data_IF_785458949635
#
_entry.id   IF_785458949635
#
_cell.length_a   1.000
_cell.length_b   1.000
_cell.length_c   1.000
_cell.angle_alpha   90.00
_cell.angle_beta   90.00
_cell.angle_gamma   90.00
#
_symmetry.space_group_name_H-M   'P 1'
#
loop_
_entity.id
_entity.type
_entity.pdbx_description
1 polymer ?
#
# COMPACT_ATOMS: atom_id res chain seq x y z
N UNK A 1 -44.92 -28.46 19.95
CA UNK A 1 -43.41 -28.35 20.28
C UNK A 1 -42.63 -27.44 19.15
N UNK A 2 -43.07 -26.35 18.46
CA UNK A 2 -42.63 -25.89 17.08
C UNK A 2 -42.11 -24.92 17.54
N UNK A 3 -41.63 -24.04 18.52
CA UNK A 3 -41.55 -22.46 19.39
C UNK A 3 -40.12 -22.77 18.67
N UNK A 4 -39.52 -23.37 19.24
CA UNK A 4 -37.86 -23.37 19.70
C UNK A 4 -37.04 -23.04 18.35
N UNK A 5 -37.78 -23.78 17.35
CA UNK A 5 -36.97 -23.74 16.03
C UNK A 5 -37.08 -22.23 15.13
N UNK A 6 -38.32 -21.51 15.42
CA UNK A 6 -38.46 -20.65 15.01
C UNK A 6 -37.86 -19.25 15.44
N UNK A 7 -37.61 -19.75 16.84
CA UNK A 7 -36.64 -18.61 17.82
C UNK A 7 -35.18 -18.93 16.82
N UNK A 8 -35.21 -20.20 17.59
CA UNK A 8 -33.26 -20.19 16.87
C UNK A 8 -33.04 -19.47 15.16
N UNK A 9 -33.92 -19.95 14.64
CA UNK A 9 -33.64 -19.44 12.95
C UNK A 9 -33.68 -17.92 12.86
N UNK A 10 -34.59 -17.30 13.92
CA UNK A 10 -34.50 -16.01 13.97
C UNK A 10 -33.31 -15.14 14.51
N UNK A 11 -32.96 -15.94 15.58
CA UNK A 11 -31.68 -16.04 16.78
C UNK A 11 -30.54 -15.53 15.20
N UNK A 12 -30.59 -16.68 14.30
CA UNK A 12 -29.31 -17.03 13.35
C UNK A 12 -28.93 -16.22 12.67
N UNK A 13 -30.62 -15.81 11.84
CA UNK A 13 -30.63 -14.60 10.98
C UNK A 13 -30.06 -12.83 11.20
N UNK A 14 -30.41 -12.81 13.00
CA UNK A 14 -30.33 -11.65 13.35
C UNK A 14 -28.82 -11.27 13.47
N UNK A 15 -28.05 -12.93 13.55
CA UNK A 15 -26.35 -12.22 13.87
C UNK A 15 -25.98 -12.37 12.19
N UNK A 16 -26.27 -12.98 11.63
CA UNK A 16 -26.12 -12.76 10.41
C UNK A 16 -26.01 -11.28 10.03
N UNK A 17 -27.46 -10.79 9.98
CA UNK A 17 -27.34 -9.14 9.43
C UNK A 17 -26.50 -8.22 10.66
N UNK A 18 -26.51 -8.46 12.01
CA UNK A 18 -25.29 -7.73 12.92
C UNK A 18 -23.94 -8.00 12.03
N UNK A 19 -23.54 -9.19 11.62
CA UNK A 19 -22.03 -9.44 11.14
C UNK A 19 -22.25 -8.43 9.89
N UNK A 20 -22.71 -8.47 9.20
CA UNK A 20 -23.03 -7.77 7.93
C UNK A 20 -23.06 -6.23 7.79
N UNK A 21 -23.61 -5.60 9.15
CA UNK A 21 -23.70 -4.18 9.18
C UNK A 21 -22.34 -3.52 10.15
N UNK A 22 -21.79 -4.62 11.08
CA UNK A 22 -20.18 -4.55 10.87
C UNK A 22 -19.45 -4.57 9.49
N UNK A 23 -19.22 -2.90 9.72
CA UNK A 23 -18.67 -2.58 8.25
C UNK A 23 -16.93 -3.37 7.88
N UNK A 24 -16.92 -4.07 6.89
CA UNK A 24 -16.08 -5.01 6.61
C UNK A 24 -14.23 -4.19 6.88
N UNK A 25 -13.65 -4.45 7.66
CA UNK A 25 -12.20 -4.67 7.81
C UNK A 25 -11.59 -4.08 6.10
N UNK A 26 -11.49 -3.10 5.27
CA UNK A 26 -10.78 -2.92 4.34
C UNK A 26 -9.36 -2.86 4.38
N UNK A 27 -9.11 -3.82 3.53
CA UNK A 27 -7.24 -4.13 4.22
C UNK A 27 -6.05 -3.02 2.99
N UNK A 28 -7.14 -2.81 1.75
CA UNK A 28 -6.49 -1.79 0.80
C UNK A 28 -7.64 -1.21 0.65
N UNK A 29 -7.66 0.53 0.58
CA UNK A 29 -8.55 1.47 0.45
C UNK A 29 -8.87 1.63 -0.95
N UNK A 30 -10.05 1.84 -1.97
CA UNK A 30 -9.85 1.68 -3.04
C UNK A 30 -9.24 2.61 -3.93
N UNK A 31 -9.15 4.40 -3.49
CA UNK A 31 -7.84 4.92 -3.50
C UNK A 31 -5.99 4.37 -4.09
N UNK A 32 -5.94 3.44 -3.51
CA UNK A 32 -4.50 2.95 -3.10
C UNK A 32 -4.80 1.78 -4.40
N UNK A 33 -5.41 0.98 -4.48
CA UNK A 33 -5.78 -0.11 -5.44
C UNK A 33 -5.42 0.32 -7.07
N UNK A 34 -5.23 1.76 -7.27
CA UNK A 34 -4.92 2.05 -8.74
C UNK A 34 -3.38 2.46 -8.71
N UNK A 35 -2.54 2.70 -7.18
CA UNK A 35 -1.42 3.01 -6.94
C UNK A 35 -0.15 2.58 -8.60
N UNK A 36 -0.62 1.26 -8.76
CA UNK A 36 0.22 1.00 -10.34
C UNK A 36 0.12 2.17 -11.14
N UNK A 37 -1.44 2.81 -11.70
CA UNK A 37 -1.51 3.90 -12.17
C UNK A 37 -1.55 4.86 -12.45
N UNK A 38 -1.96 5.51 -10.91
CA UNK A 38 -2.14 6.59 -10.68
C UNK A 38 -1.30 7.25 -9.50
N UNK A 39 -0.35 6.40 -8.99
CA UNK A 39 0.91 6.35 -7.89
C UNK A 39 1.65 7.39 -7.91
N UNK A 40 2.31 8.37 -7.30
CA UNK A 40 3.14 9.30 -7.37
C UNK A 40 4.85 8.96 -7.70
N UNK A 41 4.79 7.11 -7.54
CA UNK A 41 5.88 6.72 -7.84
C UNK A 41 5.98 6.70 -9.34
N UNK A 42 5.05 6.01 -9.82
CA UNK A 42 4.66 5.20 -11.15
C UNK A 42 4.44 6.45 -12.16
N UNK A 43 4.25 7.26 -11.68
CA UNK A 43 4.12 8.99 -12.62
C UNK A 43 5.04 9.76 -12.13
N UNK A 44 5.34 10.81 -11.31
CA UNK A 44 6.08 11.71 -10.97
C UNK A 44 7.68 11.26 -10.72
N UNK A 45 7.96 9.78 -9.90
CA UNK A 45 9.28 9.40 -9.76
C UNK A 45 9.91 8.94 -10.96
N UNK A 46 9.45 8.51 -11.95
CA UNK A 46 9.26 8.28 -13.30
C UNK A 46 10.20 9.03 -14.09
N UNK A 47 9.08 10.19 -14.07
CA UNK A 47 9.94 11.45 -15.50
C UNK A 47 10.96 12.12 -14.38
N UNK A 48 11.05 11.84 -13.10
CA UNK A 48 12.14 12.81 -12.80
C UNK A 48 13.45 11.80 -12.86
N UNK A 49 13.01 10.85 -13.73
CA UNK A 49 14.53 9.61 -13.77
C UNK A 49 14.74 10.55 -15.55
N UNK A 50 14.61 11.31 -15.94
CA UNK A 50 14.66 11.96 -17.08
C UNK A 50 15.07 13.31 -16.78
N UNK A 51 15.06 13.50 -15.55
CA UNK A 51 15.58 15.30 -15.98
C UNK A 51 16.34 15.11 -13.97
N UNK A 52 17.86 15.08 -14.20
CA UNK A 52 18.40 15.49 -13.09
C UNK A 52 19.09 16.03 -11.58
N UNK A 53 18.58 17.26 -12.75
CA UNK A 53 17.96 18.66 -11.87
C UNK A 53 16.87 18.46 -10.78
N UNK A 54 15.54 17.96 -11.51
CA UNK A 54 14.20 18.08 -10.59
C UNK A 54 14.34 16.79 -9.83
N UNK A 55 15.41 15.74 -10.42
CA UNK A 55 15.15 14.37 -9.31
C UNK A 55 16.29 14.74 -7.85
N UNK A 56 17.23 15.66 -8.29
CA UNK A 56 18.03 15.86 -7.16
C UNK A 56 17.18 17.00 -6.30
N UNK A 57 16.63 17.94 -6.76
CA UNK A 57 15.73 18.92 -5.85
C UNK A 57 14.52 17.97 -5.45
N UNK A 58 14.18 16.95 -5.99
CA UNK A 58 12.71 16.22 -5.05
C UNK A 58 13.19 15.17 -4.58
N UNK A 59 14.61 14.45 -4.30
CA UNK A 59 15.07 13.34 -3.41
C UNK A 59 16.03 14.05 -2.37
N UNK A 60 16.20 15.33 -3.28
CA UNK A 60 17.69 15.72 -2.15
C UNK A 60 19.03 14.85 -2.57
N UNK A 61 18.97 14.33 -3.62
CA UNK A 61 20.46 13.38 -3.84
C UNK A 61 20.55 13.34 -5.26
N UNK A 62 21.71 13.16 -5.82
CA UNK A 62 21.64 12.45 -7.05
C UNK A 62 20.76 11.25 -7.31
N UNK A 63 20.91 11.03 -8.49
CA UNK A 63 20.12 9.28 -9.32
C UNK A 63 21.07 8.01 -8.63
N UNK A 64 22.67 8.58 -8.79
CA UNK A 64 23.61 7.48 -8.45
C UNK A 64 23.04 7.25 -6.97
N UNK A 65 23.65 8.52 -5.86
CA UNK A 65 23.38 8.79 -4.83
C UNK A 65 21.82 7.45 -4.20
N UNK A 66 20.92 7.47 -4.97
CA UNK A 66 19.42 6.97 -4.47
C UNK A 66 19.82 5.38 -5.17
N UNK A 67 20.85 5.30 -5.78
CA UNK A 67 20.42 3.66 -5.89
C UNK A 67 21.89 3.12 -5.40
N UNK A 68 22.74 3.61 -4.77
CA UNK A 68 23.47 3.42 -3.89
C UNK A 68 22.83 3.09 -2.62
N UNK A 69 22.02 4.05 -2.35
CA UNK A 69 21.30 3.97 -0.99
C UNK A 69 20.19 2.90 -0.90
N UNK A 70 19.80 2.40 -2.18
CA UNK A 70 19.00 1.52 -2.59
C UNK A 70 19.46 0.06 -2.27
N UNK A 71 20.36 0.06 -3.25
CA UNK A 71 21.42 -1.40 -3.14
C UNK A 71 22.06 -2.12 -1.26
N UNK A 72 22.10 -0.39 -0.79
CA UNK A 72 22.38 -0.90 1.00
C UNK A 72 21.50 -1.29 1.89
N UNK A 73 20.09 -1.17 1.61
CA UNK A 73 18.99 -1.61 1.92
C UNK A 73 18.01 -2.51 1.60
N UNK A 74 18.26 -2.90 0.43
CA UNK A 74 17.44 -3.66 -0.26
C UNK A 74 17.18 -4.75 0.25
N UNK A 75 18.37 -5.67 0.83
CA UNK A 75 18.93 -6.75 1.69
C UNK A 75 17.51 -6.38 2.87
N UNK A 76 17.08 -5.37 3.79
CA UNK A 76 16.00 -5.35 4.60
C UNK A 76 15.03 -4.63 4.62
N UNK A 77 14.55 -3.84 3.35
CA UNK A 77 13.62 -3.59 2.71
C UNK A 77 12.80 -4.58 1.88
N UNK A 78 13.57 -5.96 0.86
CA UNK A 78 12.40 -7.07 0.32
C UNK A 78 11.88 -7.64 0.74
N UNK A 79 10.60 -8.10 0.76
CA UNK A 79 9.54 -8.84 0.99
C UNK A 79 9.36 -10.09 0.34
N UNK A 80 9.37 -11.36 0.65
CA UNK A 80 8.24 -12.25 -0.67
C UNK A 80 7.22 -12.26 -0.29
N UNK A 81 7.09 -12.10 -1.91
CA UNK A 81 5.95 -12.61 -2.69
C UNK A 81 5.15 -13.33 -2.26
N UNK A 82 3.90 -13.38 -1.75
CA UNK A 82 2.52 -14.12 -1.13
C UNK A 82 1.79 -13.82 -2.33
N UNK A 83 0.27 -15.47 -1.79
CA UNK A 83 -0.84 -15.08 -3.22
C UNK A 83 -1.83 -14.42 -2.38
N UNK A 84 -1.54 -13.71 -0.92
CA UNK A 84 -2.79 -12.97 -0.07
C UNK A 84 -2.39 -11.28 -0.48
N UNK A 85 -0.99 -10.82 -1.13
CA UNK A 85 -0.90 -9.43 -1.24
C UNK A 85 0.29 -9.44 -2.34
N UNK A 86 0.32 -9.06 -3.21
CA UNK A 86 1.83 -7.64 -3.78
C UNK A 86 2.14 -7.25 -2.71
N UNK A 87 3.89 -6.98 -2.47
CA UNK A 87 4.18 -5.96 -1.54
C UNK A 87 4.02 -4.85 -2.71
N UNK A 88 4.53 -3.56 -1.75
CA UNK A 88 4.87 -2.80 -2.45
C UNK A 88 6.23 -2.60 -3.00
N UNK A 89 6.75 -2.72 -4.06
CA UNK A 89 8.08 -2.60 -4.85
C UNK A 89 8.92 -1.31 -4.07
N UNK A 90 10.92 -1.80 -3.78
CA UNK A 90 11.17 -1.85 -2.93
C UNK A 90 11.73 -0.23 -3.15
N UNK A 91 12.14 0.02 -4.32
CA UNK A 91 12.40 1.35 -5.17
C UNK A 91 11.23 2.36 -4.63
N UNK A 92 9.64 2.01 -5.18
CA UNK A 92 8.92 2.72 -4.79
C UNK A 92 8.50 3.48 -3.19
N UNK A 93 9.25 2.31 -2.16
CA UNK A 93 9.38 2.09 -0.50
C UNK A 93 10.68 3.51 -0.38
N UNK A 94 11.63 3.35 -0.84
CA UNK A 94 12.24 4.38 -0.44
C UNK A 94 11.76 5.31 -1.28
N UNK A 95 11.77 5.68 -2.41
CA UNK A 95 11.19 6.88 -2.82
C UNK A 95 10.37 7.79 -1.84
N UNK A 96 9.14 6.99 -1.56
CA UNK A 96 8.12 7.45 -0.29
C UNK A 96 8.43 7.90 0.62
N UNK A 97 9.44 6.65 1.39
CA UNK A 97 10.48 7.02 2.40
C UNK A 97 10.99 8.22 2.68
N UNK A 98 12.13 8.47 1.35
CA UNK A 98 12.67 10.26 1.21
C UNK A 98 11.98 11.18 1.30
N UNK A 99 11.20 11.08 0.40
CA UNK A 99 10.25 11.69 0.68
C UNK A 99 9.25 12.39 1.80
N UNK A 100 8.84 11.37 2.84
CA UNK A 100 8.81 11.87 3.73
C UNK A 100 9.62 12.38 4.87
N UNK A 101 10.63 11.92 4.67
CA UNK A 101 12.01 12.16 5.69
C UNK A 101 12.83 13.68 5.31
N UNK A 102 12.48 13.83 3.97
CA UNK A 102 13.35 14.89 3.50
C UNK A 102 12.35 16.33 3.71
N UNK A 103 11.36 16.23 3.65
CA UNK A 103 10.18 17.56 4.47
C UNK A 103 10.01 18.05 5.51
N UNK A 104 11.14 19.28 5.53
CA UNK A 104 11.22 20.04 6.56
C UNK A 104 11.08 21.22 5.98
#
# INVERSE_FOLDING_TARGET
MSSSSDEEELLLLYAVVESQQKGKRIWVRGINKKRENYGEYHRLCRQLESHEDRFYLYFRMSQDSFEELYELILPRIEKKTTNWRKPIHTRERLAICLRYAIKK
#
